data_IF_286986326196
#
_entry.id   IF_286986326196
#
_cell.length_a   1.000
_cell.length_b   1.000
_cell.length_c   1.000
_cell.angle_alpha   90.00
_cell.angle_beta   90.00
_cell.angle_gamma   90.00
#
_symmetry.space_group_name_H-M   'P 1'
#
loop_
_entity.id
_entity.type
_entity.pdbx_description
1 polymer ?
#
# COMPACT_ATOMS: atom_id res chain seq x y z
N UNK A 1 3.29 -10.92 3.01
CA UNK A 1 4.60 -9.62 3.88
C UNK A 1 4.26 -8.50 3.84
N UNK A 2 3.94 -7.65 2.66
CA UNK A 2 3.95 -6.25 2.65
C UNK A 2 2.80 -5.50 3.39
N UNK A 3 1.36 -6.53 3.41
CA UNK A 3 0.14 -6.25 4.05
C UNK A 3 0.51 -6.23 5.26
N UNK A 4 1.66 -6.80 5.94
CA UNK A 4 1.95 -7.01 7.49
C UNK A 4 3.20 -5.77 7.35
N UNK A 5 3.30 -4.94 7.00
CA UNK A 5 4.17 -3.85 7.16
C UNK A 5 6.14 -3.95 6.99
N UNK A 6 5.74 -5.06 6.42
CA UNK A 6 7.46 -5.42 5.60
C UNK A 6 8.02 -4.87 4.32
N UNK A 7 8.99 -4.02 4.56
CA UNK A 7 9.41 -3.16 3.68
C UNK A 7 10.11 -3.94 2.08
N UNK A 8 10.18 -3.76 1.17
CA UNK A 8 10.30 -4.16 -0.52
C UNK A 8 12.42 -4.61 0.21
N UNK A 9 12.84 -4.15 0.51
CA UNK A 9 14.32 -4.74 0.64
C UNK A 9 14.26 -5.64 1.75
N UNK A 10 13.41 -5.71 2.61
CA UNK A 10 13.28 -7.14 3.74
C UNK A 10 13.10 -8.15 3.09
N UNK A 11 11.64 -7.96 1.81
CA UNK A 11 11.17 -8.97 1.56
C UNK A 11 11.56 -9.49 0.70
N UNK A 12 12.77 -8.77 0.12
CA UNK A 12 13.57 -9.26 -1.23
C UNK A 12 14.90 -10.26 -0.41
N UNK A 13 15.09 -9.74 0.74
CA UNK A 13 15.96 -10.25 1.76
C UNK A 13 15.90 -11.85 1.62
N UNK A 14 14.88 -11.71 2.06
CA UNK A 14 13.61 -13.04 2.88
C UNK A 14 13.72 -14.03 1.34
N UNK A 15 13.33 -13.69 0.98
CA UNK A 15 13.02 -14.33 -0.53
C UNK A 15 14.45 -15.00 -1.27
N UNK A 16 15.52 -14.04 -1.20
CA UNK A 16 16.40 -14.47 -1.50
C UNK A 16 17.21 -15.89 -0.70
N UNK A 17 17.28 -15.38 1.02
CA UNK A 17 17.63 -16.51 1.45
C UNK A 17 16.36 -18.08 1.71
N UNK A 18 15.20 -17.69 1.49
CA UNK A 18 14.61 -18.98 1.16
C UNK A 18 14.64 -19.70 0.25
N UNK A 19 14.65 -19.01 -1.65
CA UNK A 19 14.60 -19.85 -2.45
C UNK A 19 15.95 -19.25 -3.43
N UNK A 20 16.80 -18.86 -3.06
CA UNK A 20 17.94 -18.75 -3.59
C UNK A 20 18.32 -18.43 -4.95
N UNK A 21 17.47 -17.29 -5.07
CA UNK A 21 17.27 -16.31 -6.33
C UNK A 21 17.22 -14.86 -6.00
N UNK A 22 18.08 -14.00 -6.54
CA UNK A 22 17.87 -12.66 -6.39
C UNK A 22 16.32 -11.91 -7.06
N UNK A 23 16.14 -11.42 -6.33
CA UNK A 23 14.77 -10.44 -6.85
C UNK A 23 15.06 -9.00 -7.19
N UNK A 24 14.88 -8.89 -8.05
CA UNK A 24 15.12 -7.36 -8.47
C UNK A 24 14.22 -6.34 -7.47
N UNK A 25 14.27 -5.60 -7.24
CA UNK A 25 13.04 -4.38 -6.47
C UNK A 25 12.11 -4.22 -7.48
N UNK A 26 12.08 -3.73 -8.86
CA UNK A 26 11.44 -3.19 -10.11
C UNK A 26 10.22 -4.58 -9.76
N UNK A 27 10.63 -5.64 -9.98
CA UNK A 27 9.56 -7.05 -9.72
C UNK A 27 8.64 -6.99 -8.58
N UNK A 28 8.80 -6.65 -7.31
CA UNK A 28 8.07 -6.48 -6.33
C UNK A 28 7.16 -5.57 -6.53
N UNK A 29 7.81 -3.79 -6.75
CA UNK A 29 7.09 -2.81 -7.57
C UNK A 29 5.68 -3.28 -7.99
N UNK A 30 5.87 -4.13 -9.29
CA UNK A 30 5.07 -4.51 -10.44
C UNK A 30 3.99 -4.81 -9.81
N UNK A 31 4.11 -6.04 -9.33
CA UNK A 31 3.37 -6.81 -8.31
C UNK A 31 2.35 -5.98 -7.43
N UNK A 32 2.68 -4.70 -6.26
CA UNK A 32 2.10 -4.01 -5.84
C UNK A 32 1.39 -2.96 -6.54
N UNK A 33 1.40 -3.00 -7.91
CA UNK A 33 0.67 -1.77 -8.83
C UNK A 33 -0.45 -2.41 -9.55
N UNK A 34 -0.35 -4.13 -9.77
CA UNK A 34 -1.76 -4.84 -10.01
C UNK A 34 -2.58 -4.95 -8.79
N UNK A 35 -2.08 -4.99 -7.26
CA UNK A 35 -2.89 -4.97 -6.40
C UNK A 35 -4.07 -3.69 -6.75
N UNK A 36 -3.43 -2.49 -6.95
CA UNK A 36 -3.73 -1.39 -6.19
C UNK A 36 -5.36 -1.11 -7.04
N UNK A 37 -5.24 -1.73 -8.67
CA UNK A 37 -6.28 -1.84 -9.33
C UNK A 37 -7.83 -2.49 -8.48
N UNK A 38 -7.09 -3.55 -7.75
CA UNK A 38 -8.12 -4.65 -7.27
C UNK A 38 -8.75 -3.22 -6.01
N UNK A 39 -7.53 -3.08 -4.86
CA UNK A 39 -7.99 -2.34 -4.03
C UNK A 39 -9.03 -0.95 -4.52
N UNK A 40 -8.66 -0.26 -5.95
CA UNK A 40 -9.71 1.00 -6.38
C UNK A 40 -11.19 0.53 -6.52
N UNK A 41 -11.08 -0.65 -7.78
CA UNK A 41 -12.35 -1.30 -7.60
C UNK A 41 -13.28 -2.07 -6.34
N UNK A 42 -12.59 -2.33 -5.46
CA UNK A 42 -13.51 -2.71 -4.20
C UNK A 42 -14.18 -1.63 -3.16
N UNK A 43 -13.00 -0.71 -3.26
CA UNK A 43 -13.35 0.54 -2.32
C UNK A 43 -15.03 0.90 -2.63
N UNK A 44 -15.13 1.13 -3.96
CA UNK A 44 -16.44 1.76 -4.35
C UNK A 44 -17.68 1.19 -4.15
N UNK A 45 -17.48 -0.19 -4.48
CA UNK A 45 -19.10 -1.18 -4.16
C UNK A 45 -19.16 -0.93 -2.83
N UNK A 46 -18.66 -1.31 -1.71
CA UNK A 46 -18.70 -1.22 -0.10
C UNK A 46 -19.78 0.12 0.34
N UNK A 47 -19.65 1.09 -0.34
CA UNK A 47 -19.96 2.46 0.24
C UNK A 47 -21.41 2.62 -0.33
N UNK A 48 -21.88 2.12 -1.98
CA UNK A 48 -23.08 2.21 -2.29
C UNK A 48 -24.41 1.30 -1.59
N UNK A 49 -24.15 0.27 -0.60
CA UNK A 49 -25.48 -0.39 -0.30
C UNK A 49 -25.69 0.09 0.53
N UNK A 50 -25.79 1.10 2.01
CA UNK A 50 -25.91 0.71 3.04
C UNK A 50 -25.96 2.36 3.74
N UNK A 51 -27.32 2.56 4.38
CA UNK A 51 -27.77 3.74 5.19
C UNK A 51 -26.21 3.20 6.51
N UNK A 52 -25.56 4.35 6.83
CA UNK A 52 -24.75 4.49 7.90
C UNK A 52 -25.16 5.35 8.95
N UNK A 53 -25.95 5.13 10.34
CA UNK A 53 -26.18 6.19 10.70
C UNK A 53 -25.64 7.09 11.93
N UNK A 54 -24.13 6.39 12.00
CA UNK A 54 -23.24 7.09 12.19
C UNK A 54 -22.29 6.14 11.79
N UNK A 55 -20.68 7.20 11.01
CA UNK A 55 -19.67 7.39 10.61
C UNK A 55 -18.82 7.79 11.50
N UNK A 56 -17.63 7.02 11.65
CA UNK A 56 -16.25 7.93 12.03
C UNK A 56 -14.98 7.87 11.21
N UNK A 57 -14.43 8.80 11.23
CA UNK A 57 -13.45 9.65 10.40
C UNK A 57 -12.19 9.47 11.27
N UNK A 58 -11.42 8.72 10.91
CA UNK A 58 -10.09 8.87 11.25
C UNK A 58 -9.02 9.33 10.63
N UNK A 59 -8.05 10.14 11.26
CA UNK A 59 -7.16 10.90 11.20
C UNK A 59 -5.99 10.27 10.72
N UNK A 60 -5.61 9.69 9.53
CA UNK A 60 -4.38 8.89 9.39
C UNK A 60 -2.90 10.05 8.37
N UNK A 61 -2.26 10.88 9.13
CA UNK A 61 -1.11 11.57 8.38
C UNK A 61 -0.34 10.51 7.88
N UNK A 62 0.34 10.32 6.84
CA UNK A 62 1.71 9.44 6.17
C UNK A 62 2.32 10.81 5.90
N UNK A 63 3.58 10.56 5.61
CA UNK A 63 4.71 11.30 5.49
C UNK A 63 4.76 10.67 4.07
N UNK A 64 4.66 11.47 2.87
CA UNK A 64 4.61 11.62 1.48
C UNK A 64 5.61 12.72 0.85
N UNK A 65 6.63 12.25 -0.13
CA UNK A 65 6.85 13.01 -0.85
C UNK A 65 6.27 13.05 -2.09
N UNK A 66 6.20 14.72 -2.78
CA UNK A 66 5.71 15.04 -3.26
C UNK A 66 7.13 16.13 -3.80
N UNK A 67 7.42 15.31 -5.14
CA UNK A 67 8.58 16.21 -6.78
C UNK A 67 9.77 16.90 -5.65
N UNK A 68 10.48 16.88 -4.47
CA UNK A 68 11.34 17.87 -4.08
C UNK A 68 10.59 18.24 -2.85
N UNK A 69 9.47 18.67 -2.75
CA UNK A 69 8.58 19.39 -1.74
C UNK A 69 8.18 18.95 -0.51
N UNK A 70 8.35 18.82 0.63
CA UNK A 70 8.10 18.18 2.07
C UNK A 70 6.56 19.27 2.65
N UNK A 71 5.55 18.90 1.88
CA UNK A 71 4.17 19.62 2.63
C UNK A 71 3.81 18.48 3.11
N UNK A 72 3.97 18.86 4.89
CA UNK A 72 2.70 18.22 5.89
C UNK A 72 1.27 18.33 5.27
N UNK A 73 1.02 16.91 4.85
CA UNK A 73 -0.61 16.81 4.34
C UNK A 73 -0.98 16.49 5.26
N UNK A 74 -1.52 17.47 6.00
CA UNK A 74 -2.51 17.61 7.21
C UNK A 74 -3.81 18.33 6.07
N UNK A 75 -4.97 17.46 6.30
CA UNK A 75 -6.70 18.64 6.13
C UNK A 75 -7.30 17.86 7.44
#
# INVERSE_FOLDING_TARGET
MYLSGVSVRRVDDITEALCGNKHHPSRSESKTRKCMSILRNGAIVLLQSRLYPYMYVDGLCPCSNWIGEYKNVAI
#
